data_IF_695985181651
#
_entry.id   IF_695985181651
#
_cell.length_a   1.000
_cell.length_b   1.000
_cell.length_c   1.000
_cell.angle_alpha   90.00
_cell.angle_beta   90.00
_cell.angle_gamma   90.00
#
_symmetry.space_group_name_H-M   'P 1'
#
loop_
_entity.id
_entity.type
_entity.pdbx_description
1 polymer ?
#
# COMPACT_ATOMS: atom_id res chain seq x y z
N UNK A 1 -12.70 0.63 -7.59
CA UNK A 1 -12.39 1.07 -6.19
C UNK A 1 -13.32 0.10 -5.47
N UNK A 2 -14.30 -0.43 -5.25
CA UNK A 2 -14.95 -1.50 -4.53
C UNK A 2 -14.37 -2.92 -4.47
N UNK A 3 -13.95 -3.08 -5.41
CA UNK A 3 -12.95 -4.05 -5.49
C UNK A 3 -11.94 -4.24 -4.22
N UNK A 4 -11.46 -3.30 -4.32
CA UNK A 4 -9.85 -2.53 -3.65
C UNK A 4 -10.25 -2.77 -2.16
N UNK A 5 -12.17 -2.11 -2.11
CA UNK A 5 -12.49 -1.54 -0.80
C UNK A 5 -13.63 -2.08 -0.25
N UNK A 6 -13.75 -2.94 0.41
CA UNK A 6 -14.76 -4.11 1.28
C UNK A 6 -15.96 -3.07 0.85
N UNK A 7 -17.39 -3.36 0.38
CA UNK A 7 -18.59 -2.69 0.21
C UNK A 7 -19.20 -2.24 1.70
N UNK A 8 -19.26 -3.47 2.60
CA UNK A 8 -19.65 -3.54 3.67
C UNK A 8 -18.74 -2.46 5.24
N UNK A 9 -17.58 -2.70 4.77
CA UNK A 9 -16.42 -1.81 5.68
C UNK A 9 -16.33 -0.55 5.57
N UNK A 10 -16.09 -0.26 4.17
CA UNK A 10 -15.73 0.67 3.74
C UNK A 10 -13.95 0.64 3.43
N UNK A 11 -13.38 -0.63 4.06
CA UNK A 11 -12.12 -0.33 4.47
C UNK A 11 -11.50 -1.74 3.87
N UNK A 12 -10.01 -1.55 3.43
CA UNK A 12 -9.26 -2.76 2.49
C UNK A 12 -8.18 -3.16 3.71
N UNK A 13 -7.35 -4.35 3.34
CA UNK A 13 -6.14 -4.81 3.39
C UNK A 13 -5.45 -5.42 2.32
N UNK A 14 -5.17 -4.08 1.63
CA UNK A 14 -3.76 -4.73 0.80
C UNK A 14 -2.35 -5.04 1.17
N UNK A 15 -2.00 -6.32 0.38
CA UNK A 15 -0.59 -6.69 0.64
C UNK A 15 0.29 -5.96 -0.52
N UNK A 16 1.21 -5.52 0.26
CA UNK A 16 2.23 -4.81 -0.78
C UNK A 16 3.69 -5.95 -1.44
N UNK A 17 3.50 -6.23 -2.20
CA UNK A 17 5.23 -7.37 -2.57
C UNK A 17 5.65 -6.27 -3.82
N UNK A 18 5.61 -5.17 -4.20
CA UNK A 18 6.58 -4.15 -5.01
C UNK A 18 7.41 -4.17 -5.11
N UNK A 19 8.16 -4.29 -3.43
CA UNK A 19 9.17 -3.34 -3.23
C UNK A 19 10.85 -3.70 -4.48
N UNK A 20 10.35 -4.70 -4.84
CA UNK A 20 11.58 -5.10 -5.67
C UNK A 20 11.87 -4.43 -7.27
N UNK A 21 11.14 -3.56 -7.46
CA UNK A 21 10.80 -2.54 -8.67
C UNK A 21 12.35 -1.28 -8.12
N UNK A 22 12.90 -1.53 -7.57
CA UNK A 22 13.87 -0.48 -7.07
C UNK A 22 15.01 -0.73 -5.80
N UNK A 23 14.56 -1.90 -5.44
CA UNK A 23 15.35 -2.91 -4.35
C UNK A 23 15.97 -4.16 -4.68
N UNK A 24 15.59 -4.87 -5.69
CA UNK A 24 16.04 -6.47 -6.12
C UNK A 24 14.91 -7.12 -4.92
N UNK A 25 15.56 -8.05 -4.28
CA UNK A 25 15.34 -9.18 -3.84
C UNK A 25 15.37 -8.84 -2.22
N UNK A 26 14.28 -7.98 -1.81
CA UNK A 26 14.07 -7.77 -0.83
C UNK A 26 13.63 -8.96 0.68
N UNK A 27 14.44 -8.84 1.97
CA UNK A 27 14.22 -9.85 2.74
C UNK A 27 12.75 -10.31 2.53
N UNK A 28 12.23 -11.50 2.52
CA UNK A 28 10.76 -12.10 2.31
C UNK A 28 10.05 -12.54 1.20
N UNK A 29 10.92 -11.64 -0.20
CA UNK A 29 10.19 -11.61 -1.21
C UNK A 29 11.27 -12.33 -2.13
N UNK A 30 12.32 -12.93 -1.80
CA UNK A 30 13.25 -13.76 -2.74
C UNK A 30 12.50 -14.91 -3.52
N UNK A 31 11.49 -15.31 -3.08
CA UNK A 31 10.72 -16.47 -3.04
C UNK A 31 8.92 -15.81 -3.04
N UNK A 32 8.51 -14.89 -4.01
CA UNK A 32 7.07 -15.09 -3.84
C UNK A 32 5.93 -16.03 -4.19
N UNK A 33 6.56 -16.62 -5.39
CA UNK A 33 5.86 -18.34 -5.49
C UNK A 33 5.74 -19.12 -4.01
N UNK A 34 6.80 -18.88 -3.31
CA UNK A 34 6.40 -20.05 -2.27
C UNK A 34 5.91 -18.74 -0.55
N UNK A 35 6.76 -17.90 -0.42
CA UNK A 35 6.25 -17.10 0.73
C UNK A 35 5.07 -16.26 0.63
N UNK A 36 4.88 -15.73 -0.74
CA UNK A 36 3.45 -15.04 -0.96
C UNK A 36 2.22 -15.30 -1.20
N UNK A 37 2.33 -16.38 -1.98
CA UNK A 37 0.97 -16.77 -2.51
C UNK A 37 0.09 -17.71 -1.62
N UNK A 38 0.74 -18.29 -0.15
CA UNK A 38 -0.36 -18.43 0.96
C UNK A 38 -0.90 -17.41 1.62
N UNK A 39 0.01 -16.36 1.37
CA UNK A 39 -1.00 -14.90 1.73
C UNK A 39 -2.27 -14.76 1.36
N UNK A 40 -1.77 -14.35 -0.23
CA UNK A 40 -2.96 -14.28 -0.69
C UNK A 40 -4.31 -14.25 -0.74
N UNK A 41 -5.08 -15.34 -0.15
CA UNK A 41 -6.37 -15.67 -0.32
C UNK A 41 -6.53 -15.17 1.07
N UNK A 42 -5.94 -14.26 1.94
CA UNK A 42 -6.43 -13.94 3.00
C UNK A 42 -6.33 -12.01 2.75
N UNK A 43 -5.66 -11.10 1.92
CA UNK A 43 -6.12 -9.91 1.48
C UNK A 43 -6.62 -9.75 0.45
N UNK A 44 -7.26 -8.74 0.49
CA UNK A 44 -8.36 -8.08 -0.11
C UNK A 44 -7.95 -7.81 -1.84
N UNK A 45 -6.83 -7.25 -1.29
CA UNK A 45 -6.32 -6.44 -2.93
C UNK A 45 -4.32 -7.09 -2.75
N UNK A 46 -4.01 -7.04 -3.83
CA UNK A 46 -2.56 -6.98 -3.92
C UNK A 46 -1.74 -6.25 -4.48
N UNK A 47 -1.16 -5.36 -4.11
CA UNK A 47 0.00 -4.57 -4.62
C UNK A 47 1.28 -5.28 -5.32
N UNK A 48 1.54 -5.11 -6.31
CA UNK A 48 2.68 -5.06 -6.91
C UNK A 48 2.79 -4.86 -8.66
N UNK A 49 4.15 -5.23 -9.09
CA UNK A 49 4.07 -4.80 -10.73
C UNK A 49 3.70 -5.96 -11.62
N UNK A 50 4.06 -5.29 -12.58
CA UNK A 50 3.32 -6.09 -13.67
C UNK A 50 4.37 -7.51 -14.50
N UNK A 51 5.46 -7.66 -13.92
CA UNK A 51 6.36 -8.35 -13.90
C UNK A 51 5.95 -9.63 -12.86
N UNK A 52 5.77 -9.36 -11.69
CA UNK A 52 5.69 -10.49 -10.75
C UNK A 52 3.70 -11.28 -10.99
N UNK A 53 3.13 -10.31 -11.71
CA UNK A 53 1.95 -10.08 -11.58
C UNK A 53 2.01 -11.27 -12.96
N UNK A 54 2.28 -11.24 -13.90
CA UNK A 54 2.66 -11.75 -14.92
C UNK A 54 3.33 -13.78 -14.83
N UNK A 55 4.62 -13.10 -14.11
CA UNK A 55 5.49 -14.74 -13.85
C UNK A 55 4.85 -15.32 -13.00
N UNK A 56 4.62 -14.93 -11.53
CA UNK A 56 4.37 -15.89 -10.28
C UNK A 56 2.78 -15.87 -10.08
N UNK A 57 1.80 -14.81 -9.98
CA UNK A 57 0.30 -14.96 -9.44
C UNK A 57 -0.49 -15.71 -10.68
N UNK A 58 -1.14 -16.55 -10.25
CA UNK A 58 -1.37 -17.35 -11.12
C UNK A 58 -2.98 -16.59 -11.32
N UNK A 59 -3.54 -16.57 -12.94
CA UNK A 59 -4.38 -15.98 -13.62
C UNK A 59 -5.91 -16.44 -13.10
N UNK A 60 -5.88 -17.60 -11.78
CA UNK A 60 -7.41 -18.03 -11.18
C UNK A 60 -7.51 -17.08 -9.80
N UNK A 61 -6.53 -16.15 -9.63
CA UNK A 61 -6.18 -15.32 -8.29
C UNK A 61 -7.31 -14.38 -8.42
N UNK A 62 -8.79 -14.35 -8.00
CA UNK A 62 -9.56 -13.52 -7.87
C UNK A 62 -9.45 -12.17 -6.80
N UNK A 63 -8.59 -11.60 -6.95
CA UNK A 63 -8.27 -10.58 -5.83
C UNK A 63 -7.83 -9.65 -6.96
N UNK A 64 -8.22 -8.25 -5.56
CA UNK A 64 -8.23 -6.84 -6.79
C UNK A 64 -6.21 -6.83 -7.33
N UNK A 65 -6.07 -5.98 -8.12
CA UNK A 65 -4.82 -5.89 -8.24
C UNK A 65 -4.47 -4.43 -8.55
N UNK A 66 -3.36 -4.00 -7.50
CA UNK A 66 -2.92 -2.35 -7.62
C UNK A 66 -1.80 -2.32 -8.38
N UNK A 67 -1.49 -1.95 -9.81
CA UNK A 67 -0.18 -2.21 -10.37
C UNK A 67 0.89 -0.83 -9.54
N UNK A 68 1.72 -1.09 -9.50
CA UNK A 68 2.97 -0.19 -9.52
C UNK A 68 3.18 0.05 -10.87
N UNK A 69 2.95 1.58 -11.69
CA UNK A 69 2.63 1.95 -12.64
C UNK A 69 4.16 2.96 -12.49
N UNK A 70 4.56 3.44 -11.85
CA UNK A 70 6.43 4.10 -11.75
C UNK A 70 7.42 3.59 -11.09
N UNK A 71 8.41 3.96 -12.00
CA UNK A 71 9.92 3.15 -11.62
C UNK A 71 10.58 4.05 -11.98
N UNK A 72 12.35 3.22 -12.57
CA UNK A 72 12.85 3.94 -13.10
C UNK A 72 14.32 4.36 -12.15
N UNK A 73 14.27 3.62 -11.16
CA UNK A 73 15.13 4.24 -10.10
C UNK A 73 16.02 3.42 -9.21
N UNK A 74 16.69 3.03 -8.70
CA UNK A 74 17.22 1.82 -7.55
C UNK A 74 18.02 2.91 -6.59
N UNK A 75 18.00 2.11 -5.44
CA UNK A 75 18.75 2.33 -4.23
C UNK A 75 19.86 2.67 -4.33
N UNK A 76 20.78 2.15 -5.50
CA UNK A 76 21.96 3.16 -5.54
C UNK A 76 22.28 4.46 -5.92
N UNK A 77 20.92 5.30 -6.66
CA UNK A 77 20.67 6.68 -6.87
C UNK A 77 19.78 7.33 -6.43
N UNK A 78 19.17 8.56 -6.89
CA UNK A 78 18.25 9.28 -5.90
C UNK A 78 17.28 8.95 -6.77
N UNK A 79 16.07 8.77 -5.25
CA UNK A 79 14.98 7.36 -5.48
C UNK A 79 13.89 8.33 -5.48
N UNK A 80 13.57 9.63 -5.83
CA UNK A 80 12.56 10.64 -6.38
C UNK A 80 12.35 10.57 -7.74
N UNK A 81 13.68 10.43 -8.26
CA UNK A 81 14.27 10.15 -9.96
C UNK A 81 13.30 9.25 -10.73
N UNK A 82 12.02 8.92 -10.49
CA UNK A 82 10.76 7.97 -11.44
C UNK A 82 10.40 8.49 -12.63
N UNK A 83 10.31 7.53 -12.97
CA UNK A 83 9.03 7.49 -14.15
C UNK A 83 7.66 6.64 -14.17
N UNK A 84 7.46 7.07 -15.70
CA UNK A 84 6.10 6.43 -15.30
C UNK A 84 6.43 4.72 -16.35
N UNK A 85 6.70 3.66 -15.59
CA UNK A 85 7.52 2.57 -16.08
C UNK A 85 6.08 1.46 -16.71
N UNK A 86 5.09 1.32 -17.12
CA UNK A 86 3.63 1.11 -17.26
C UNK A 86 2.55 1.64 -18.69
N UNK A 87 2.36 1.45 -19.29
CA UNK A 87 1.70 2.07 -20.43
C UNK A 87 0.20 1.66 -19.67
N UNK A 88 -1.09 2.75 -19.87
CA UNK A 88 -2.52 2.23 -19.75
C UNK A 88 -2.84 1.42 -20.42
N UNK A 89 -2.48 0.78 -21.25
CA UNK A 89 -2.94 -0.30 -22.14
C UNK A 89 -2.45 -1.43 -21.58
N UNK A 90 -1.71 -1.43 -21.05
CA UNK A 90 -1.04 -2.67 -20.60
C UNK A 90 -1.71 -2.89 -18.87
N UNK A 91 -2.39 -1.85 -18.37
CA UNK A 91 -2.91 -1.82 -16.91
C UNK A 91 -4.00 -2.23 -17.62
N UNK A 92 -4.87 -2.03 -18.62
CA UNK A 92 -5.96 -2.59 -19.02
C UNK A 92 -6.42 -3.80 -18.77
N UNK A 93 -5.20 -4.51 -20.17
CA UNK A 93 -4.95 -5.60 -20.43
C UNK A 93 -4.48 -6.29 -19.32
N UNK A 94 -4.03 -6.13 -18.27
CA UNK A 94 -4.02 -6.87 -16.50
C UNK A 94 -4.92 -6.83 -16.12
N UNK A 95 -6.14 -6.08 -16.22
CA UNK A 95 -7.55 -6.06 -16.11
C UNK A 95 -6.98 -5.89 -14.13
N UNK A 96 -6.16 -4.60 -13.86
CA UNK A 96 -5.85 -3.60 -12.84
C UNK A 96 -7.23 -3.24 -12.23
N UNK A 97 -7.46 -2.87 -11.07
CA UNK A 97 -8.18 -2.03 -10.20
C UNK A 97 -7.58 -0.82 -10.02
N UNK A 98 -6.44 -0.84 -9.99
CA UNK A 98 -5.73 0.82 -9.84
C UNK A 98 -4.44 0.74 -10.27
N UNK A 99 -3.69 1.75 -10.41
CA UNK A 99 -2.34 2.19 -10.56
C UNK A 99 -1.90 3.01 -9.65
N UNK A 100 -0.66 2.56 -9.15
CA UNK A 100 -0.40 3.07 -7.70
C UNK A 100 1.31 4.08 -8.78
N UNK A 101 1.44 4.95 -8.08
CA UNK A 101 2.12 6.27 -8.20
C UNK A 101 3.40 6.91 -6.92
N UNK A 102 4.35 6.65 -7.46
CA UNK A 102 4.83 7.40 -6.12
C UNK A 102 5.04 9.39 -6.19
N UNK A 103 4.67 9.54 -5.06
CA UNK A 103 4.97 11.10 -5.49
C UNK A 103 5.81 11.53 -3.79
N UNK A 104 6.55 12.09 -4.79
CA UNK A 104 8.08 12.91 -3.55
C UNK A 104 7.78 14.31 -3.27
N UNK A 105 7.04 14.46 -2.17
CA UNK A 105 6.78 15.84 -2.29
C UNK A 105 8.45 16.23 -0.96
N UNK A 106 8.81 17.55 -1.47
CA UNK A 106 10.46 17.84 -1.37
C UNK A 106 11.29 17.19 -1.42
N UNK A 107 11.46 16.18 -2.32
CA UNK A 107 12.04 15.38 -2.85
C UNK A 107 12.52 16.35 -4.17
N UNK A 108 14.10 15.60 -4.67
CA UNK A 108 14.51 16.64 -5.56
C UNK A 108 13.81 16.55 -7.31
N UNK A 109 13.17 15.46 -7.79
CA UNK A 109 12.47 15.15 -8.29
C UNK A 109 11.04 15.26 -7.99
N UNK A 110 10.60 16.46 -7.11
CA UNK A 110 9.31 16.38 -6.76
C UNK A 110 8.39 16.94 -8.02
N UNK A 111 8.87 17.66 -8.93
CA UNK A 111 7.94 18.15 -9.78
C UNK A 111 7.18 16.83 -11.01
N UNK A 112 8.51 16.34 -11.29
CA UNK A 112 8.59 14.79 -12.58
C UNK A 112 7.50 13.78 -11.71
N UNK A 113 7.56 13.74 -10.16
CA UNK A 113 6.81 12.83 -9.75
C UNK A 113 5.43 13.29 -9.65
N UNK A 114 5.09 14.67 -9.45
CA UNK A 114 3.60 15.00 -9.10
C UNK A 114 2.90 14.82 -10.85
N UNK A 115 3.46 15.26 -11.79
CA UNK A 115 3.56 14.72 -13.15
C UNK A 115 3.29 13.90 -13.36
N UNK A 116 3.93 12.81 -13.16
CA UNK A 116 3.43 11.08 -13.23
C UNK A 116 2.44 10.71 -13.13
N UNK A 117 1.66 11.42 -11.62
CA UNK A 117 0.48 11.44 -10.82
C UNK A 117 -0.51 11.74 -11.72
N UNK A 118 -0.36 13.06 -11.97
CA UNK A 118 -1.72 13.69 -12.82
C UNK A 118 -1.51 13.22 -14.10
N UNK A 119 -0.43 12.67 -15.04
CA UNK A 119 -0.67 11.96 -16.23
C UNK A 119 -1.57 10.39 -16.08
N UNK A 120 -1.02 10.01 -14.78
CA UNK A 120 -1.68 8.56 -14.80
C UNK A 120 -3.15 8.88 -14.57
N UNK A 121 -3.80 9.88 -13.56
CA UNK A 121 -5.00 10.44 -13.37
C UNK A 121 -5.82 10.93 -14.84
N UNK A 122 -5.31 11.80 -15.75
CA UNK A 122 -5.60 11.39 -16.77
C UNK A 122 -6.28 10.18 -17.67
N UNK A 123 -4.91 9.61 -17.60
CA UNK A 123 -5.20 8.29 -18.43
C UNK A 123 -5.80 7.36 -17.33
N UNK A 124 -6.23 7.22 -16.88
CA UNK A 124 -7.01 6.40 -15.81
C UNK A 124 -8.51 7.00 -15.84
N UNK A 125 -8.90 7.99 -16.06
CA UNK A 125 -10.18 8.67 -15.76
C UNK A 125 -10.32 8.56 -17.56
N UNK A 126 -9.87 8.52 -18.42
CA UNK A 126 -10.18 7.90 -19.79
C UNK A 126 -11.22 6.50 -19.82
N UNK A 127 -10.47 5.32 -18.89
CA UNK A 127 -10.47 4.31 -18.82
C UNK A 127 -11.20 3.69 -17.65
N UNK A 128 -11.52 4.71 -17.28
CA UNK A 128 -12.17 4.03 -15.32
C UNK A 128 -11.21 3.22 -14.79
N UNK A 129 -9.92 4.00 -14.84
CA UNK A 129 -9.43 2.84 -13.66
C UNK A 129 -8.46 3.80 -12.84
N UNK A 130 -9.08 4.30 -11.38
CA UNK A 130 -8.07 4.58 -10.78
C UNK A 130 -6.91 5.26 -10.24
N UNK A 131 -6.41 6.03 -9.87
CA UNK A 131 -4.95 6.26 -9.32
C UNK A 131 -4.49 6.84 -7.90
N UNK A 132 -4.37 5.61 -7.76
CA UNK A 132 -3.25 5.57 -5.79
C UNK A 132 -1.84 6.54 -6.14
N UNK A 133 -1.87 7.39 -5.14
CA UNK A 133 -0.69 8.03 -5.08
C UNK A 133 -0.19 8.02 -3.51
N UNK A 134 1.28 7.25 -4.23
CA UNK A 134 2.03 6.95 -2.70
C UNK A 134 2.39 8.13 -2.38
N UNK A 135 2.47 8.83 -1.08
CA UNK A 135 3.57 9.55 -0.53
C UNK A 135 4.84 8.89 -0.26
N UNK A 136 5.66 9.58 -0.97
CA UNK A 136 7.07 9.04 -0.95
C UNK A 136 8.08 9.52 0.34
N UNK A 137 8.63 9.70 1.27
CA UNK A 137 9.67 10.36 1.86
C UNK A 137 11.32 9.91 1.60
N UNK A 138 12.03 10.97 1.48
CA UNK A 138 13.26 11.08 1.20
C UNK A 138 13.77 10.54 2.68
N UNK A 139 14.91 10.32 2.61
CA UNK A 139 16.09 9.86 3.85
C UNK A 139 16.24 11.13 5.30
N UNK A 140 16.17 12.32 4.28
CA UNK A 140 16.37 13.01 5.75
C UNK A 140 15.07 14.64 5.88
N UNK A 141 14.08 13.72 5.54
CA UNK A 141 12.81 14.07 5.68
C UNK A 141 12.23 14.36 6.60
N UNK A 142 11.67 15.26 7.55
CA UNK A 142 10.69 15.20 8.73
C UNK A 142 9.19 14.26 8.39
N UNK A 143 9.26 13.14 9.08
CA UNK A 143 7.73 12.62 8.77
C UNK A 143 6.46 12.70 10.31
N UNK A 144 6.79 13.88 9.89
CA UNK A 144 4.89 14.68 10.77
C UNK A 144 4.48 14.71 10.17
N UNK A 145 2.56 15.08 11.26
CA UNK A 145 1.61 15.66 10.30
C UNK A 145 1.29 16.93 9.45
N UNK A 146 2.18 17.79 9.31
CA UNK A 146 2.16 18.86 8.87
C UNK A 146 2.77 18.54 6.98
N UNK A 147 3.52 17.38 7.37
CA UNK A 147 4.25 17.20 5.82
C UNK A 147 3.46 16.00 4.92
N UNK A 148 2.80 15.24 5.70
CA UNK A 148 2.03 14.67 5.49
C UNK A 148 0.46 15.49 5.03
N UNK A 149 -0.03 16.29 5.77
CA UNK A 149 -1.10 17.00 5.41
C UNK A 149 -0.84 17.81 4.16
N UNK A 150 0.20 17.93 3.77
CA UNK A 150 0.84 18.62 2.68
C UNK A 150 0.55 18.17 1.07
N UNK A 151 1.66 16.63 1.53
CA UNK A 151 1.57 15.62 0.00
C UNK A 151 -0.07 14.81 0.10
N UNK A 152 -0.65 14.48 1.42
CA UNK A 152 -2.00 13.67 0.30
C UNK A 152 -2.83 14.48 0.29
N UNK A 153 -3.30 15.88 0.46
CA UNK A 153 -3.90 17.01 -0.27
C UNK A 153 -3.34 17.45 -1.35
N UNK A 154 -1.98 17.54 -1.78
CA UNK A 154 -1.46 17.99 -3.03
C UNK A 154 -2.15 17.00 -4.30
N UNK A 155 -1.52 15.48 -3.59
CA UNK A 155 -2.27 14.34 -4.46
C UNK A 155 -3.72 14.55 -4.84
N UNK A 156 -3.75 14.54 -3.70
CA UNK A 156 -5.87 14.46 -3.50
C UNK A 156 -6.71 15.30 -4.96
N UNK A 157 -6.11 16.99 -4.30
CA UNK A 157 -6.75 18.15 -5.21
C UNK A 157 -6.12 17.83 -7.04
N UNK A 158 -4.98 17.38 -6.94
CA UNK A 158 -4.59 16.76 -8.32
C UNK A 158 -5.35 16.05 -8.90
N UNK A 159 -6.28 14.96 -8.37
CA UNK A 159 -7.27 14.09 -8.86
C UNK A 159 -6.82 12.64 -8.39
N UNK A 160 -6.10 12.36 -7.83
CA UNK A 160 -5.54 10.64 -7.00
C UNK A 160 -6.85 10.59 -5.74
N UNK A 161 -7.60 9.00 -6.38
CA UNK A 161 -8.42 8.71 -6.25
C UNK A 161 -8.66 7.77 -4.60
N UNK A 162 -7.17 8.05 -4.08
CA UNK A 162 -7.24 7.37 -2.69
C UNK A 162 -5.31 7.91 -2.13
N UNK A 163 -5.11 7.88 -1.58
CA UNK A 163 -3.86 8.07 -0.85
C UNK A 163 -3.48 6.70 -0.06
N UNK A 164 -1.90 6.55 -0.18
CA UNK A 164 -1.35 5.46 0.23
C UNK A 164 -0.26 6.28 1.40
N UNK A 165 -0.17 6.31 2.60
CA UNK A 165 0.33 7.24 3.39
C UNK A 165 1.06 6.71 5.04
N UNK A 166 1.92 7.38 5.21
CA UNK A 166 2.38 7.00 6.88
C UNK A 166 1.93 6.94 7.88
N UNK A 167 1.60 6.35 8.79
CA UNK A 167 1.65 6.42 9.91
C UNK A 167 1.81 7.49 10.79
N UNK A 168 1.58 8.49 11.69
CA UNK A 168 2.69 8.82 12.88
C UNK A 168 1.74 9.07 13.98
N UNK A 169 2.32 9.13 14.66
CA UNK A 169 1.99 9.31 15.95
C UNK A 169 0.96 10.11 16.62
N UNK A 170 1.66 11.00 16.32
CA UNK A 170 0.73 12.61 16.37
C UNK A 170 -0.26 12.96 15.39
N UNK A 171 -0.68 13.70 15.39
CA UNK A 171 -2.07 14.34 14.81
C UNK A 171 -2.29 13.59 13.24
N UNK A 172 -2.40 12.29 13.64
CA UNK A 172 -2.72 10.90 12.21
C UNK A 172 -4.17 11.81 11.91
N UNK A 173 -5.06 11.78 12.89
CA UNK A 173 -6.38 12.20 12.19
C UNK A 173 -6.53 13.85 11.59
N UNK A 174 -5.94 14.50 11.93
CA UNK A 174 -5.60 15.42 10.86
C UNK A 174 -5.50 15.64 9.88
N UNK A 175 -3.92 14.38 9.36
CA UNK A 175 -3.88 13.91 7.80
C UNK A 175 -4.85 13.41 7.01
N UNK A 176 -5.73 12.68 7.86
CA UNK A 176 -6.87 11.73 7.41
C UNK A 176 -7.86 12.40 6.89
N UNK A 177 -8.22 13.16 8.07
CA UNK A 177 -9.62 14.84 8.06
C UNK A 177 -9.24 15.35 7.16
N UNK A 178 -8.26 16.13 7.09
CA UNK A 178 -7.77 16.67 5.66
C UNK A 178 -7.78 16.36 4.28
N UNK A 179 -7.95 15.33 3.70
CA UNK A 179 -7.75 14.98 2.62
C UNK A 179 -9.35 14.40 2.09
N UNK A 180 -9.71 15.01 1.13
CA UNK A 180 -11.07 14.38 0.45
C UNK A 180 -11.19 12.75 0.13
N UNK A 181 -10.36 12.24 -0.01
CA UNK A 181 -10.33 11.18 -0.27
C UNK A 181 -9.91 10.03 0.20
N UNK A 182 -9.88 8.43 0.41
CA UNK A 182 -9.58 7.32 1.43
C UNK A 182 -7.83 7.85 1.60
N UNK A 183 -7.30 7.76 2.79
CA UNK A 183 -6.41 6.91 3.35
C UNK A 183 -5.83 5.40 3.49
N UNK A 184 -5.06 5.00 3.16
CA UNK A 184 -4.38 3.31 3.37
C UNK A 184 -3.12 3.98 3.47
N UNK A 185 -2.98 3.54 5.06
CA UNK A 185 -1.59 3.25 6.09
C UNK A 185 -0.83 2.52 5.31
N UNK A 186 0.62 2.79 5.04
CA UNK A 186 1.44 1.96 4.63
C UNK A 186 2.41 0.89 6.15
N UNK A 187 2.56 0.01 6.12
CA UNK A 187 3.13 -0.46 7.07
C UNK A 187 4.02 -0.24 7.57
N UNK A 188 5.37 0.26 6.68
CA UNK A 188 6.16 1.24 7.39
C UNK A 188 7.40 -0.30 7.68
N UNK A 189 8.76 -0.16 8.44
CA UNK A 189 9.38 -1.00 8.85
C UNK A 189 8.92 -2.17 9.53
N UNK A 190 9.71 -3.58 9.49
CA UNK A 190 9.31 -4.55 10.56
C UNK A 190 9.09 -3.98 11.99
N UNK A 191 8.34 -4.07 12.38
CA UNK A 191 8.58 -4.11 14.00
C UNK A 191 7.56 -5.44 14.85
N UNK A 192 7.40 -5.59 15.83
CA UNK A 192 6.59 -6.27 16.62
C UNK A 192 5.31 -6.57 16.21
N UNK A 193 4.41 -7.59 16.31
CA UNK A 193 2.92 -8.02 16.02
C UNK A 193 1.75 -7.10 16.74
N UNK A 194 2.50 -7.18 17.68
CA UNK A 194 1.45 -6.57 18.39
C UNK A 194 1.91 -4.59 18.23
N UNK A 195 2.90 -4.82 17.99
CA UNK A 195 2.99 -2.92 17.95
C UNK A 195 2.25 -2.82 16.29
N UNK A 196 2.65 -3.44 15.53
CA UNK A 196 2.06 -3.59 14.12
C UNK A 196 0.74 -3.60 14.20
N UNK A 197 -0.03 -4.53 14.85
CA UNK A 197 -1.52 -4.72 15.42
C UNK A 197 -2.31 -3.44 15.92
N UNK A 198 -1.31 -2.69 16.92
CA UNK A 198 -1.49 -1.27 17.51
C UNK A 198 -1.56 -0.08 16.58
N UNK A 199 -0.67 0.00 15.85
CA UNK A 199 -0.08 1.07 14.68
C UNK A 199 -1.77 1.13 13.59
N UNK A 200 -1.58 -0.30 13.06
CA UNK A 200 -3.11 -1.00 12.32
C UNK A 200 -4.12 -0.54 12.85
N UNK A 201 -4.20 -0.71 14.09
CA UNK A 201 -5.59 -0.10 14.94
C UNK A 201 -6.06 1.26 15.08
N UNK A 202 -5.12 1.79 15.86
CA UNK A 202 -4.90 3.35 15.84
C UNK A 202 -5.04 4.01 14.66
N UNK A 203 -4.42 3.88 13.56
CA UNK A 203 -4.68 4.44 12.08
C UNK A 203 -6.27 4.00 11.70
N UNK A 204 -7.01 3.03 11.83
CA UNK A 204 -7.86 2.80 11.58
C UNK A 204 -8.84 3.69 12.36
N UNK A 205 -8.84 3.96 13.72
CA UNK A 205 -9.51 4.80 14.53
C UNK A 205 -9.76 5.96 14.35
N UNK A 206 -8.10 6.67 13.79
CA UNK A 206 -8.32 7.55 13.35
C UNK A 206 -8.05 7.89 11.76
N UNK A 207 -9.58 7.36 11.16
CA UNK A 207 -9.65 7.90 10.20
C UNK A 207 -9.26 7.02 8.83
N UNK A 208 -8.27 6.29 8.75
CA UNK A 208 -7.49 5.51 7.84
C UNK A 208 -9.02 4.10 7.16
N UNK A 209 -8.82 4.63 5.61
CA UNK A 209 -9.75 3.34 5.01
C UNK A 209 -8.76 2.11 4.71
N UNK A 210 -8.25 1.77 5.67
CA UNK A 210 -7.38 0.48 5.46
C UNK A 210 -6.12 0.51 5.59
N UNK A 211 -4.88 -0.66 5.28
CA UNK A 211 -3.96 -0.83 5.58
C UNK A 211 -2.82 -0.89 4.18
N UNK A 212 -2.06 -1.04 4.01
CA UNK A 212 -1.32 -1.06 2.93
C UNK A 212 0.19 -2.00 3.83
N UNK A 213 0.51 -2.74 4.23
CA UNK A 213 1.39 -3.98 4.60
C UNK A 213 1.90 -5.02 4.25
N UNK A 214 3.17 -4.54 4.17
CA UNK A 214 4.30 -5.55 2.85
C UNK A 214 5.54 -6.25 4.32
N UNK A 215 6.08 -5.47 4.62
CA UNK A 215 6.61 -6.17 5.64
C UNK A 215 6.65 -7.10 7.08
N UNK A 216 5.62 -6.03 7.59
CA UNK A 216 5.13 -6.28 8.81
C UNK A 216 4.21 -7.92 8.58
N UNK A 217 3.68 -8.03 7.51
CA UNK A 217 3.34 -9.61 7.32
C UNK A 217 3.98 -10.26 6.79
N UNK A 218 4.88 -10.27 5.56
CA UNK A 218 5.91 -11.34 5.01
C UNK A 218 6.94 -11.24 5.58
N UNK A 219 7.84 -10.72 6.69
CA UNK A 219 8.04 -11.06 7.80
C UNK A 219 8.29 -11.30 9.47
N UNK A 220 7.22 -11.27 9.49
CA UNK A 220 6.71 -12.02 10.57
C UNK A 220 6.75 -13.61 10.76
N UNK A 221 7.01 -13.75 11.89
CA UNK A 221 7.26 -15.16 12.07
C UNK A 221 6.23 -15.99 11.79
N UNK A 222 4.59 -15.80 12.03
CA UNK A 222 3.38 -16.58 11.27
C UNK A 222 2.90 -15.35 9.79
N UNK A 223 3.29 -15.60 8.72
CA UNK A 223 2.41 -14.59 8.09
C UNK A 223 1.22 -14.62 7.84
N UNK A 224 0.82 -15.91 7.58
CA UNK A 224 -0.65 -16.71 7.98
C UNK A 224 -1.63 -16.00 8.65
N UNK A 225 -0.87 -15.77 9.94
CA UNK A 225 -1.75 -16.07 11.41
C UNK A 225 -1.75 -14.57 11.00
N UNK A 226 -0.64 -13.62 10.86
CA UNK A 226 -0.61 -11.80 10.77
C UNK A 226 -1.33 -11.17 10.00
N UNK A 227 -1.76 -11.96 8.64
CA UNK A 227 -2.85 -11.09 7.88
C UNK A 227 -4.33 -11.41 8.29
N UNK A 228 -4.46 -12.41 8.87
CA UNK A 228 -5.95 -12.30 9.15
C UNK A 228 -5.74 -12.12 10.83
N UNK A 229 -5.19 -11.55 11.25
CA UNK A 229 -5.30 -10.62 12.51
C UNK A 229 -4.97 -9.12 12.24
N UNK A 230 -4.31 -8.81 11.31
CA UNK A 230 -4.80 -7.60 10.49
C UNK A 230 -6.24 -7.32 9.75
N UNK A 231 -6.65 -8.21 9.60
CA UNK A 231 -7.86 -8.19 8.84
C UNK A 231 -8.83 -8.06 10.21
N UNK A 232 -8.84 -8.80 11.26
CA UNK A 232 -9.43 -8.36 12.40
C UNK A 232 -9.65 -7.36 12.77
N UNK A 233 -8.70 -6.48 12.96
CA UNK A 233 -8.47 -5.23 12.99
C UNK A 233 -9.09 -4.32 12.13
N UNK A 234 -9.21 -4.10 10.65
CA UNK A 234 -9.55 -3.37 9.77
C UNK A 234 -10.85 -3.49 9.68
N UNK A 235 -11.12 -4.81 9.40
CA UNK A 235 -12.50 -5.25 9.13
C UNK A 235 -13.48 -5.42 10.03
N UNK A 236 -13.00 -5.85 11.89
CA UNK A 236 -14.09 -6.21 12.86
C UNK A 236 -13.29 -5.51 13.89
N UNK A 237 -13.01 -4.05 13.57
CA UNK A 237 -12.17 -3.53 14.51
C UNK A 237 -11.80 -4.18 15.95
N UNK A 238 -11.69 -4.76 15.55
CA UNK A 238 -10.81 -5.98 16.90
C UNK A 238 -10.04 -5.23 17.62
N UNK A 239 -9.52 -5.18 19.39
CA UNK A 239 -9.02 -4.57 19.79
C UNK A 239 -7.03 -4.92 19.41
N UNK A 240 -6.05 -4.15 19.88
CA UNK A 240 -4.74 -4.94 19.61
C UNK A 240 -4.69 -6.60 20.44
N UNK A 241 -4.65 -6.39 21.55
CA UNK A 241 -5.07 -7.63 22.16
C UNK A 241 -5.40 -8.51 22.13
N UNK A 242 -6.96 -8.32 21.45
CA UNK A 242 -7.90 -9.57 20.61
C UNK A 242 -7.18 -10.00 19.05
N UNK A 243 -6.72 -9.44 18.32
CA UNK A 243 -6.36 -9.47 17.33
C UNK A 243 -5.06 -10.03 17.34
N UNK A 244 -4.12 -9.91 18.53
CA UNK A 244 -2.65 -10.09 18.85
C UNK A 244 -3.29 -12.23 19.75
N UNK A 245 -3.88 -12.25 20.57
CA UNK A 245 -4.18 -13.18 20.77
C UNK A 245 -4.52 -14.23 19.80
N UNK A 246 -5.72 -13.72 19.03
CA UNK A 246 -6.00 -14.67 17.40
C UNK A 246 -4.84 -15.11 16.62
N UNK A 247 -3.38 -14.27 16.05
CA UNK A 247 -2.58 -14.44 15.86
C UNK A 247 -1.40 -15.29 16.68
N UNK A 248 -1.42 -15.26 18.07
CA UNK A 248 -0.90 -16.33 18.86
C UNK A 248 -1.34 -17.94 18.53
N UNK A 249 -3.06 -18.05 18.65
CA UNK A 249 -3.68 -18.95 18.02
C UNK A 249 -3.52 -19.85 17.22
N UNK A 250 -3.37 -18.90 15.98
CA UNK A 250 -3.49 -19.40 14.55
C UNK A 250 -1.92 -19.90 14.47
N UNK A 251 -1.08 -18.90 14.97
CA UNK A 251 0.52 -19.65 15.07
C UNK A 251 0.53 -20.86 15.61
N UNK A 252 0.14 -21.44 16.26
CA UNK A 252 0.36 -22.58 17.36
C UNK A 252 -0.48 -23.80 16.53
N UNK A 253 -1.74 -23.16 15.90
CA UNK A 253 -1.98 -24.73 14.62
C UNK A 253 -1.41 -24.82 13.75
N UNK A 254 -0.52 -25.84 13.77
CA UNK A 254 -0.34 -27.10 12.49
C UNK A 254 -1.47 -27.58 11.88
#
# INVERSE_FOLDING_TARGET
>A
LSRIFNPETGKTVMLAIDHGYFQGPTTGLERIDLNILPLVPYADTLMLTRGILRSIIPASTAKAIVLRVSGGTSILKELSNEAIAVDIEDSVRLNVCAMAVQVFIGGEHEKESIINMTKMVDLGTRYGIPTLAVTAVGKDMARDARYFRLATRICAELGAHYIKSYYVEKGFETVTSACPVPIVMAGGKKIPELDALTMAYRAIQEGAAGVDMGRNIFQSEAPIAMVQAVRAVVHHNETPKKAFDLYKTLKNKK
#
